data_IF_672266335146
#
_entry.id   IF_672266335146
#
_cell.length_a   1.000
_cell.length_b   1.000
_cell.length_c   1.000
_cell.angle_alpha   90.00
_cell.angle_beta   90.00
_cell.angle_gamma   90.00
#
_symmetry.space_group_name_H-M   'P 1'
#
loop_
_entity.id
_entity.type
_entity.pdbx_description
1 polymer ?
#
# COMPACT_ATOMS: atom_id res chain seq x y z
N UNK A 1 -3.58 34.09 -43.61
CA UNK A 1 -2.64 34.43 -42.37
C UNK A 1 -3.01 36.22 -41.89
N UNK A 2 -3.19 36.59 -41.09
CA UNK A 2 -3.37 38.25 -40.53
C UNK A 2 -2.19 38.26 -39.33
N UNK A 3 -1.14 38.97 -40.26
CA UNK A 3 -0.19 39.93 -39.26
C UNK A 3 -0.53 41.03 -38.86
N UNK A 4 -0.42 41.11 -37.75
CA UNK A 4 -1.20 42.77 -36.49
C UNK A 4 0.33 43.01 -36.22
N UNK A 5 0.59 44.39 -37.07
CA UNK A 5 1.74 44.89 -36.19
C UNK A 5 1.57 46.11 -35.42
N UNK A 6 2.02 45.87 -34.15
CA UNK A 6 1.83 46.60 -32.40
C UNK A 6 2.85 47.39 -33.01
N UNK A 7 2.58 48.74 -32.73
CA UNK A 7 3.56 50.27 -33.32
C UNK A 7 3.83 50.88 -31.56
N UNK A 8 4.89 51.06 -31.44
CA UNK A 8 5.58 51.21 -30.36
C UNK A 8 4.94 52.77 -29.83
N UNK A 9 4.59 52.70 -28.21
CA UNK A 9 5.37 54.01 -28.13
C UNK A 9 6.18 54.23 -26.35
N UNK A 10 7.20 54.70 -26.19
CA UNK A 10 8.13 54.60 -24.99
C UNK A 10 7.91 56.01 -24.04
N UNK A 11 7.66 56.06 -23.11
CA UNK A 11 7.68 57.21 -22.15
C UNK A 11 8.02 57.08 -20.85
N UNK A 12 9.45 57.74 -20.64
CA UNK A 12 10.01 57.78 -18.97
C UNK A 12 9.63 58.26 -17.73
N UNK A 13 9.60 58.14 -16.84
CA UNK A 13 10.29 59.68 -15.94
C UNK A 13 9.47 59.64 -14.65
N UNK A 14 9.52 58.91 -13.62
CA UNK A 14 9.99 59.51 -12.04
C UNK A 14 8.81 60.44 -10.89
N UNK A 15 9.08 59.83 -10.00
CA UNK A 15 8.88 60.25 -8.31
C UNK A 15 7.89 61.17 -8.04
N UNK A 16 7.75 61.08 -6.73
CA UNK A 16 7.01 61.94 -5.38
C UNK A 16 5.97 61.82 -5.17
N UNK A 17 5.28 60.99 -4.38
CA UNK A 17 3.92 61.08 -3.14
C UNK A 17 4.62 61.65 -2.02
N UNK A 18 4.08 63.05 -1.64
CA UNK A 18 4.06 62.94 -0.46
C UNK A 18 3.20 62.64 0.83
N UNK A 19 3.59 62.06 1.70
CA UNK A 19 3.15 61.86 2.75
C UNK A 19 2.56 62.86 3.85
N UNK A 20 1.23 62.38 4.18
CA UNK A 20 0.16 63.85 5.11
C UNK A 20 1.02 63.68 6.52
N UNK A 21 1.55 64.86 7.21
CA UNK A 21 1.91 64.99 8.58
C UNK A 21 1.13 65.00 9.59
N UNK A 22 -0.18 65.08 9.47
CA UNK A 22 -1.08 64.88 10.28
C UNK A 22 -2.43 64.17 11.12
N UNK A 23 -2.53 63.01 10.43
CA UNK A 23 -3.09 62.01 11.06
C UNK A 23 -2.90 61.45 12.55
N UNK A 24 -3.15 62.37 13.36
CA UNK A 24 -3.38 61.75 14.46
C UNK A 24 -4.96 61.75 15.07
N UNK A 25 -5.34 60.30 14.93
CA UNK A 25 -6.15 60.30 16.42
C UNK A 25 -6.47 58.64 16.43
N UNK A 26 -5.93 57.83 17.34
CA UNK A 26 -6.73 57.96 18.70
C UNK A 26 -7.33 56.56 19.05
N UNK A 27 -7.40 55.91 20.07
CA UNK A 27 -7.95 54.70 20.52
C UNK A 27 -8.32 53.56 20.60
N UNK A 28 -7.64 52.68 21.33
CA UNK A 28 -8.70 51.22 21.73
C UNK A 28 -7.45 49.96 21.56
N UNK A 29 -7.19 49.37 22.55
CA UNK A 29 -6.74 48.09 22.83
C UNK A 29 -7.41 47.14 22.11
N UNK A 30 -7.60 46.50 20.99
CA UNK A 30 -7.92 45.53 20.71
C UNK A 30 -7.36 44.79 20.84
N UNK A 31 -7.86 43.59 21.78
CA UNK A 31 -6.54 42.60 22.10
C UNK A 31 -6.60 40.91 20.90
N UNK A 32 -7.39 41.19 19.29
CA UNK A 32 -7.32 40.39 18.05
C UNK A 32 -5.89 40.03 17.97
N UNK A 33 -4.95 41.02 17.82
CA UNK A 33 -3.50 40.32 17.10
C UNK A 33 -2.98 39.32 18.41
N UNK A 34 -2.86 39.15 19.54
CA UNK A 34 -2.43 38.40 20.50
C UNK A 34 -3.10 37.12 19.76
N UNK A 35 -4.32 36.98 19.59
CA UNK A 35 -5.21 35.59 19.29
C UNK A 35 -4.89 35.13 17.52
N UNK A 36 -4.38 35.71 16.83
CA UNK A 36 -3.92 35.97 15.58
C UNK A 36 -2.71 34.86 15.66
N UNK A 37 -1.63 35.01 16.33
CA UNK A 37 -0.46 34.79 16.33
C UNK A 37 -0.40 32.94 17.08
N UNK A 38 -1.26 32.43 17.53
CA UNK A 38 -1.37 31.15 18.00
C UNK A 38 -2.52 30.61 17.24
N UNK A 39 -3.36 30.78 16.37
CA UNK A 39 -4.01 30.28 15.62
C UNK A 39 -3.46 29.83 14.48
N UNK A 40 -2.35 30.86 13.95
CA UNK A 40 -1.36 30.42 12.57
C UNK A 40 -0.73 29.03 12.04
N UNK A 41 -0.62 28.19 12.99
CA UNK A 41 0.66 27.43 13.55
C UNK A 41 0.01 25.78 13.06
N UNK A 42 -1.67 25.49 12.96
CA UNK A 42 -2.02 24.47 12.78
C UNK A 42 -3.05 24.23 11.24
N UNK A 43 -2.94 25.61 10.59
CA UNK A 43 -3.90 24.99 9.49
C UNK A 43 -3.04 25.08 8.34
N UNK A 44 -1.64 25.02 8.51
CA UNK A 44 -0.73 25.00 7.72
C UNK A 44 -0.06 23.15 7.30
N UNK A 45 -0.43 22.34 8.19
CA UNK A 45 -0.09 20.98 7.70
C UNK A 45 -1.04 19.92 7.42
N UNK A 46 -1.94 20.06 7.37
CA UNK A 46 -3.10 19.47 6.77
C UNK A 46 -3.15 19.52 4.92
N UNK A 47 -2.91 20.72 4.43
CA UNK A 47 -2.93 20.81 3.40
C UNK A 47 -1.93 19.97 2.55
N UNK A 48 -1.68 18.57 2.18
CA UNK A 48 -1.22 18.10 1.06
C UNK A 48 0.34 17.68 0.87
N UNK A 49 0.19 16.55 2.07
CA UNK A 49 1.03 14.76 2.03
C UNK A 49 -0.16 14.45 0.99
N UNK A 50 0.06 14.30 -0.25
CA UNK A 50 -0.98 13.89 -1.32
C UNK A 50 -0.77 12.54 -1.09
N UNK A 51 -1.82 11.55 -0.29
CA UNK A 51 -2.41 10.60 -0.12
C UNK A 51 -1.66 9.81 -1.66
N UNK A 52 -0.72 8.96 -1.24
CA UNK A 52 -0.72 8.29 -2.57
C UNK A 52 -1.95 6.71 -2.56
N UNK A 53 -2.38 6.59 -3.65
CA UNK A 53 -3.65 6.06 -3.66
C UNK A 53 -3.03 5.01 -4.77
N UNK A 54 -1.91 4.65 -4.86
CA UNK A 54 -1.50 2.76 -5.36
C UNK A 54 0.11 3.04 -5.50
N UNK A 55 0.86 1.85 -5.82
CA UNK A 55 2.60 2.21 -6.05
C UNK A 55 2.45 1.20 -7.53
N UNK A 56 1.66 1.46 -8.44
CA UNK A 56 1.93 0.91 -9.56
C UNK A 56 2.80 1.33 -10.18
N UNK A 57 4.00 2.30 -10.25
CA UNK A 57 5.58 3.05 -10.80
C UNK A 57 6.70 1.75 -9.93
N UNK A 58 6.30 1.84 -8.67
CA UNK A 58 6.90 0.58 -7.91
C UNK A 58 7.10 -0.60 -8.40
N UNK A 59 5.87 -1.14 -8.82
CA UNK A 59 5.50 -2.78 -8.88
C UNK A 59 5.97 -2.37 -10.34
N UNK A 60 5.45 -2.58 -11.30
CA UNK A 60 6.14 -2.00 -12.67
C UNK A 60 7.85 -1.83 -12.80
N UNK A 61 8.47 -1.17 -11.93
CA UNK A 61 9.96 -0.79 -11.81
C UNK A 61 10.83 -2.20 -11.25
N UNK A 62 10.27 -2.86 -10.39
CA UNK A 62 10.05 -4.08 -9.51
C UNK A 62 9.98 -5.82 -11.02
N UNK A 63 9.32 -5.01 -11.78
CA UNK A 63 8.95 -6.34 -13.19
C UNK A 63 9.71 -5.67 -14.26
N UNK A 64 10.70 -4.94 -13.99
CA UNK A 64 11.27 -4.60 -15.37
C UNK A 64 10.37 -4.11 -16.23
N UNK A 65 9.76 -4.14 -16.26
CA UNK A 65 8.35 -3.60 -17.78
C UNK A 65 8.68 -1.80 -17.82
N UNK A 66 8.59 -1.23 -19.30
CA UNK A 66 9.00 -0.26 -19.54
C UNK A 66 7.80 0.51 -19.52
N UNK A 67 7.62 1.59 -18.97
CA UNK A 67 6.29 2.87 -19.50
C UNK A 67 5.85 2.38 -21.03
N UNK A 68 6.55 2.14 -22.13
CA UNK A 68 6.40 2.50 -23.04
C UNK A 68 5.50 0.41 -23.76
N UNK A 69 6.38 -0.41 -22.93
CA UNK A 69 5.42 -1.61 -23.20
C UNK A 69 4.26 -1.64 -22.58
N UNK A 70 4.34 -0.89 -21.41
CA UNK A 70 2.73 -0.56 -20.77
C UNK A 70 1.74 -0.08 -21.39
N UNK A 71 1.94 0.93 -22.45
CA UNK A 71 1.37 1.64 -22.98
C UNK A 71 0.72 0.89 -24.59
N UNK A 72 1.84 0.32 -25.29
CA UNK A 72 1.39 -1.07 -25.95
C UNK A 72 0.65 -1.85 -25.65
N UNK A 73 0.90 -2.12 -24.52
CA UNK A 73 0.19 -3.51 -24.45
C UNK A 73 -1.45 -3.04 -23.77
N UNK A 74 -2.07 -1.52 -23.03
CA UNK A 74 -2.86 -1.20 -23.00
C UNK A 74 -3.60 -0.53 -24.16
N UNK A 75 -3.06 -0.47 -24.84
CA UNK A 75 -3.64 0.66 -25.87
C UNK A 75 -4.02 2.09 -26.00
N UNK A 76 -3.03 2.39 -24.90
CA UNK A 76 -2.87 3.95 -24.09
C UNK A 76 -1.63 4.96 -24.90
N UNK A 77 -1.90 6.13 -24.96
CA UNK A 77 -0.57 7.29 -24.93
C UNK A 77 0.10 7.18 -23.87
N UNK A 78 1.60 7.29 -24.26
CA UNK A 78 2.41 7.56 -23.08
C UNK A 78 2.21 8.73 -22.08
N UNK A 79 2.14 9.87 -22.46
CA UNK A 79 1.21 10.77 -21.97
C UNK A 79 0.08 10.16 -20.44
N UNK A 80 -0.83 8.91 -21.00
CA UNK A 80 -2.01 8.67 -20.73
C UNK A 80 -1.49 7.74 -19.14
N UNK A 81 -0.27 6.94 -20.13
CA UNK A 81 0.12 5.94 -18.75
C UNK A 81 0.78 6.63 -18.28
N UNK A 82 1.49 7.83 -17.95
CA UNK A 82 2.28 8.18 -17.06
C UNK A 82 1.42 9.07 -16.01
N UNK A 83 0.48 9.68 -16.27
CA UNK A 83 -0.37 10.56 -15.46
C UNK A 83 -1.03 9.06 -14.45
N UNK A 84 -1.30 8.17 -15.54
CA UNK A 84 -1.59 6.93 -14.62
C UNK A 84 -0.71 6.22 -13.42
N UNK A 85 0.49 6.07 -13.61
CA UNK A 85 1.33 6.05 -12.80
C UNK A 85 1.90 6.52 -11.63
N UNK A 86 1.58 8.21 -11.93
CA UNK A 86 1.67 8.92 -10.61
C UNK A 86 0.83 8.48 -9.55
N UNK A 87 1.40 7.96 -8.68
CA UNK A 87 1.00 7.53 -7.28
C UNK A 87 0.08 7.85 -6.61
N UNK A 88 -0.77 9.67 -6.78
CA UNK A 88 -1.64 10.21 -6.47
C UNK A 88 -3.01 10.29 -7.33
N UNK A 89 -2.61 9.86 -8.22
CA UNK A 89 -3.32 10.05 -9.27
C UNK A 89 -4.70 8.49 -9.10
N UNK A 90 -5.97 9.19 -9.15
CA UNK A 90 -7.30 8.29 -8.82
C UNK A 90 -7.32 7.45 -10.09
N UNK A 91 -7.05 5.99 -9.77
CA UNK A 91 -7.89 5.21 -10.91
C UNK A 91 -9.00 4.70 -11.10
N UNK A 92 -9.73 3.94 -11.88
CA UNK A 92 -11.21 3.66 -11.97
C UNK A 92 -10.69 1.96 -11.78
N UNK A 93 -11.12 1.49 -11.34
CA UNK A 93 -11.17 0.00 -10.84
C UNK A 93 -11.19 -1.02 -12.10
N UNK A 94 -11.82 -0.44 -13.28
CA UNK A 94 -11.34 -1.08 -14.25
C UNK A 94 -10.28 -0.90 -14.97
N UNK A 95 -9.64 0.17 -14.80
CA UNK A 95 -8.04 0.85 -15.32
C UNK A 95 -6.97 -0.50 -14.68
N UNK A 96 -7.20 -0.17 -13.29
CA UNK A 96 -6.37 -1.07 -12.44
C UNK A 96 -6.27 -2.38 -12.76
N UNK A 97 -7.62 -2.86 -13.00
CA UNK A 97 -7.47 -4.54 -13.68
C UNK A 97 -6.67 -4.27 -14.80
N UNK A 98 -6.52 -3.63 -15.92
CA UNK A 98 -5.73 -3.69 -17.10
C UNK A 98 -4.44 -3.80 -16.45
N UNK A 99 -4.05 -2.82 -15.48
CA UNK A 99 -2.57 -2.86 -15.01
C UNK A 99 -2.14 -3.71 -13.93
N UNK A 100 -3.36 -4.39 -13.54
CA UNK A 100 -2.84 -5.61 -12.99
C UNK A 100 -2.32 -6.73 -13.85
N UNK A 101 -3.28 -6.97 -15.29
CA UNK A 101 -2.99 -8.07 -16.46
C UNK A 101 -2.04 -7.58 -16.82
N UNK A 102 -1.78 -6.11 -16.79
CA UNK A 102 -0.25 -5.92 -18.05
C UNK A 102 1.18 -6.11 -16.92
N UNK A 103 0.66 -6.12 -15.99
CA UNK A 103 2.37 -6.44 -14.67
C UNK A 103 2.20 -7.73 -14.59
N UNK A 104 0.76 -8.87 -14.78
CA UNK A 104 0.76 -9.64 -13.88
C UNK A 104 1.01 -10.31 -12.26
N UNK A 105 0.89 -9.46 -11.88
CA UNK A 105 0.45 -9.10 -10.33
C UNK A 105 -0.57 -9.10 -9.64
N UNK A 106 -1.01 -9.74 -8.66
CA UNK A 106 -2.28 -9.59 -7.84
C UNK A 106 -2.85 -7.96 -8.15
N UNK A 107 -4.16 -7.28 -8.34
CA UNK A 107 -4.73 -6.15 -7.59
C UNK A 107 -3.97 -5.56 -6.06
N UNK A 108 -3.86 -6.15 -5.57
CA UNK A 108 -3.51 -6.23 -4.09
C UNK A 108 -2.22 -5.45 -4.10
N UNK A 109 -1.34 -5.54 -4.76
CA UNK A 109 0.48 -5.63 -4.64
C UNK A 109 0.40 -4.47 -5.62
N UNK A 110 -0.75 -3.78 -6.47
CA UNK A 110 -0.23 -2.10 -6.83
C UNK A 110 -1.37 -1.26 -6.15
N UNK A 111 -1.99 -1.71 -4.89
CA UNK A 111 -2.63 -0.62 -3.78
C UNK A 111 -1.27 -0.25 -2.72
N UNK A 112 -1.71 0.95 -2.76
CA UNK A 112 -0.29 1.26 -0.90
C UNK A 112 -1.58 0.25 -0.02
N UNK A 113 -0.45 -0.36 0.59
CA UNK A 113 -0.68 -0.55 2.00
C UNK A 113 -0.84 0.36 2.52
N UNK A 114 -2.59 0.86 3.16
CA UNK A 114 -2.97 1.75 4.20
C UNK A 114 -2.68 1.72 5.31
N UNK A 115 -2.07 2.15 6.40
CA UNK A 115 -1.46 2.27 7.38
C UNK A 115 -2.33 1.87 8.24
N UNK A 116 -2.87 0.44 8.51
CA UNK A 116 -4.05 0.19 8.91
C UNK A 116 -4.73 -0.67 8.20
N UNK A 117 -4.79 -0.82 7.03
CA UNK A 117 -5.20 -2.15 6.35
C UNK A 117 -5.90 -3.64 6.89
N UNK A 118 -4.98 -3.99 7.89
CA UNK A 118 -5.89 -5.00 8.60
C UNK A 118 -5.84 -3.49 10.06
N UNK A 119 -7.09 -3.32 10.46
CA UNK A 119 -7.09 -2.06 11.56
C UNK A 119 -6.26 -2.96 13.14
N UNK A 120 -5.80 -2.06 13.81
CA UNK A 120 -4.96 -2.66 15.20
C UNK A 120 -5.67 -4.07 15.85
N UNK A 121 -6.97 -3.88 16.03
CA UNK A 121 -7.87 -5.42 16.22
C UNK A 121 -7.58 -6.41 15.28
N UNK A 122 -7.97 -6.32 14.07
CA UNK A 122 -7.41 -7.87 13.16
C UNK A 122 -6.27 -8.30 13.35
N UNK A 123 -5.36 -7.72 13.35
CA UNK A 123 -3.58 -7.95 13.12
C UNK A 123 -3.28 -8.56 14.73
N UNK A 124 -3.71 -7.59 15.54
CA UNK A 124 -3.42 -8.16 17.18
C UNK A 124 -4.21 -9.51 17.06
N UNK A 125 -5.42 -9.72 16.64
CA UNK A 125 -6.26 -10.76 16.93
C UNK A 125 -5.64 -12.19 16.02
N UNK A 126 -4.77 -11.33 14.82
CA UNK A 126 -4.17 -13.01 13.39
C UNK A 126 -2.97 -13.10 14.39
N UNK A 127 -2.19 -12.43 15.40
CA UNK A 127 -1.10 -12.38 16.13
C UNK A 127 -1.35 -13.51 17.41
N UNK A 128 -2.34 -13.40 17.94
CA UNK A 128 -2.78 -13.89 18.99
C UNK A 128 -3.51 -15.27 18.80
N UNK A 129 -3.95 -15.50 17.38
CA UNK A 129 -4.16 -16.62 16.63
C UNK A 129 -3.28 -17.52 17.09
N UNK A 130 -2.24 -17.20 15.69
CA UNK A 130 -0.70 -17.55 15.70
C UNK A 130 -0.06 -18.21 17.02
N UNK A 131 -0.30 -17.10 18.34
CA UNK A 131 0.70 -17.38 19.17
C UNK A 131 -0.01 -19.09 20.00
N UNK A 132 -1.28 -18.81 20.02
CA UNK A 132 -2.40 -20.13 20.46
C UNK A 132 -2.02 -21.36 19.59
N UNK A 133 -1.98 -21.07 18.33
CA UNK A 133 -1.72 -22.35 17.85
C UNK A 133 0.00 -23.11 18.03
N UNK A 134 0.50 -21.97 17.89
CA UNK A 134 2.12 -22.71 18.35
C UNK A 134 2.21 -22.73 19.88
N UNK A 135 1.60 -23.00 20.93
CA UNK A 135 1.43 -22.69 22.11
C UNK A 135 0.75 -24.59 22.23
N UNK A 136 -0.65 -24.70 21.70
CA UNK A 136 -1.31 -25.54 21.11
C UNK A 136 -0.28 -26.84 20.69
N UNK A 137 0.19 -26.65 19.91
CA UNK A 137 1.58 -27.78 18.76
C UNK A 137 2.35 -27.96 20.21
N UNK A 138 2.99 -27.08 20.86
CA UNK A 138 3.74 -27.75 21.53
C UNK A 138 3.37 -28.26 23.10
N UNK A 139 1.87 -27.77 23.06
CA UNK A 139 1.59 -28.37 24.49
C UNK A 139 1.38 -29.88 24.02
N UNK A 140 0.79 -30.19 22.26
CA UNK A 140 0.50 -31.49 22.01
C UNK A 140 1.52 -32.31 22.42
N UNK A 141 3.15 -31.94 22.17
CA UNK A 141 4.27 -32.49 21.69
C UNK A 141 4.89 -32.39 23.19
N UNK A 142 4.92 -31.77 24.78
CA UNK A 142 5.13 -31.86 25.79
C UNK A 142 4.21 -32.29 27.13
N UNK A 143 3.17 -32.86 26.33
CA UNK A 143 2.22 -33.34 27.52
C UNK A 143 2.87 -33.91 28.55
N UNK A 144 2.33 -33.98 29.99
CA UNK A 144 3.20 -34.54 30.85
C UNK A 144 4.92 -34.44 31.74
N UNK A 145 5.19 -33.44 30.87
CA UNK A 145 6.69 -33.16 31.09
C UNK A 145 6.41 -31.39 31.69
N UNK A 146 7.61 -31.15 33.10
CA UNK A 146 7.48 -29.99 32.87
C UNK A 146 7.40 -28.80 32.37
N UNK A 147 8.15 -28.80 31.25
CA UNK A 147 7.73 -27.47 29.92
C UNK A 147 6.06 -27.93 29.47
N UNK A 148 5.49 -28.99 29.70
CA UNK A 148 3.53 -28.80 28.99
C UNK A 148 3.08 -28.38 30.20
N UNK A 149 3.54 -27.88 31.55
CA UNK A 149 3.23 -27.28 32.72
C UNK A 149 2.97 -25.98 32.27
N UNK A 150 4.30 -25.39 31.94
CA UNK A 150 4.58 -23.83 31.60
C UNK A 150 3.72 -23.53 30.32
N UNK A 151 3.16 -24.38 29.33
CA UNK A 151 2.85 -24.50 28.35
C UNK A 151 1.82 -24.23 28.33
N UNK A 152 0.36 -25.16 29.09
CA UNK A 152 -0.07 -24.86 29.52
C UNK A 152 -0.28 -23.39 30.60
N UNK A 153 0.19 -23.09 31.12
CA UNK A 153 -0.14 -21.91 31.95
C UNK A 153 0.04 -20.65 31.06
N UNK A 154 0.73 -20.67 29.74
CA UNK A 154 0.92 -19.60 28.90
C UNK A 154 -0.27 -19.80 27.92
N UNK A 155 -1.40 -21.20 27.75
CA UNK A 155 -2.59 -21.07 26.93
C UNK A 155 -3.47 -20.42 27.51
N UNK A 156 -3.50 -20.32 29.00
CA UNK A 156 -4.42 -19.90 30.03
C UNK A 156 -4.13 -18.16 30.04
N UNK A 157 -2.87 -17.77 30.47
CA UNK A 157 -2.61 -16.43 29.52
C UNK A 157 -3.01 -15.56 28.60
N UNK A 158 -3.22 -16.81 27.24
CA UNK A 158 -3.48 -16.06 25.99
C UNK A 158 -5.04 -15.81 26.00
N UNK A 159 -5.93 -17.28 26.54
CA UNK A 159 -7.34 -16.71 27.05
C UNK A 159 -7.77 -16.17 27.97
N UNK A 160 -6.94 -15.07 29.02
CA UNK A 160 -7.30 -14.20 29.31
C UNK A 160 -7.27 -13.35 28.66
N UNK A 161 -5.90 -12.84 27.46
CA UNK A 161 -6.00 -11.90 26.91
C UNK A 161 -7.29 -11.58 25.88
N UNK A 162 -7.36 -13.15 25.59
CA UNK A 162 -8.07 -12.98 24.36
C UNK A 162 -9.28 -14.36 24.16
N UNK A 163 -10.24 -14.31 25.08
CA UNK A 163 -10.83 -15.45 25.01
C UNK A 163 -11.86 -16.25 24.15
N UNK A 164 -12.01 -15.41 22.95
CA UNK A 164 -12.47 -16.20 21.61
C UNK A 164 -11.34 -17.17 20.84
N UNK A 165 -10.12 -17.37 21.44
CA UNK A 165 -9.04 -18.27 20.99
C UNK A 165 -9.26 -19.48 21.95
N UNK A 166 -10.40 -20.06 22.34
CA UNK A 166 -10.92 -21.53 22.78
C UNK A 166 -10.78 -22.58 21.98
N UNK A 167 -11.41 -22.21 20.95
CA UNK A 167 -11.48 -23.51 19.84
C UNK A 167 -10.35 -23.32 18.94
N UNK A 168 -9.28 -22.35 18.90
CA UNK A 168 -8.26 -22.52 18.05
C UNK A 168 -7.43 -24.17 18.68
N UNK A 169 -7.54 -24.88 17.75
CA UNK A 169 -6.50 -25.75 17.50
C UNK A 169 -4.95 -25.54 16.81
N UNK A 170 -4.32 -26.73 17.61
CA UNK A 170 -2.61 -26.69 16.82
C UNK A 170 -2.56 -26.53 15.69
N UNK A 171 -1.65 -25.94 14.90
CA UNK A 171 -0.43 -25.93 13.35
C UNK A 171 -1.31 -27.32 12.82
N UNK A 172 -2.00 -27.38 11.50
CA UNK A 172 -1.87 -28.67 11.23
C UNK A 172 -0.59 -29.04 10.54
N UNK A 173 -0.11 -30.22 11.30
CA UNK A 173 1.40 -30.74 11.16
C UNK A 173 1.71 -30.56 9.73
N UNK A 174 1.55 -30.26 8.83
CA UNK A 174 2.38 -29.53 7.21
C UNK A 174 3.51 -30.64 6.74
N UNK A 175 2.73 -31.80 6.83
CA UNK A 175 3.96 -33.02 6.58
C UNK A 175 3.52 -33.99 6.46
N UNK A 176 2.35 -34.53 6.56
CA UNK A 176 1.68 -36.17 6.60
C UNK A 176 0.55 -35.93 5.74
N UNK A 177 0.31 -35.63 4.26
CA UNK A 177 -0.82 -36.25 3.29
C UNK A 177 -1.06 -36.68 2.97
N UNK A 178 0.01 -37.32 2.12
CA UNK A 178 0.13 -38.35 1.61
C UNK A 178 0.20 -39.63 2.91
N UNK A 179 -0.17 -40.87 2.32
CA UNK A 179 -0.22 -42.18 2.39
C UNK A 179 0.66 -42.57 1.23
N UNK A 180 1.88 -43.30 2.07
CA UNK A 180 3.01 -43.80 1.05
C UNK A 180 2.66 -44.28 -0.40
N UNK A 181 1.41 -44.74 -0.37
CA UNK A 181 0.96 -44.96 -1.32
C UNK A 181 0.34 -44.31 -2.47
N UNK A 182 0.52 -42.90 -2.48
CA UNK A 182 -0.34 -42.11 -3.03
C UNK A 182 0.91 -41.53 -4.15
N UNK A 183 0.86 -41.81 -5.13
CA UNK A 183 1.40 -41.45 -6.73
C UNK A 183 1.34 -39.96 -6.82
N UNK A 184 2.10 -38.90 -7.14
CA UNK A 184 1.71 -37.23 -6.78
C UNK A 184 1.28 -37.32 -8.94
N UNK A 185 0.98 -36.30 -9.39
CA UNK A 185 0.46 -35.70 -10.61
C UNK A 185 1.24 -36.02 -11.67
N UNK A 186 2.70 -35.91 -11.46
CA UNK A 186 3.77 -36.42 -12.12
C UNK A 186 3.77 -38.03 -12.88
N UNK A 187 3.62 -38.89 -11.60
CA UNK A 187 3.69 -40.29 -11.66
C UNK A 187 2.41 -40.87 -12.47
N UNK A 188 1.01 -40.09 -12.38
CA UNK A 188 -0.24 -40.83 -13.13
C UNK A 188 -0.16 -39.98 -14.61
N UNK A 189 0.79 -39.34 -14.87
CA UNK A 189 1.30 -38.81 -16.49
C UNK A 189 2.33 -38.95 -16.78
N UNK A 190 2.72 -40.43 -16.53
CA UNK A 190 4.11 -40.69 -17.21
C UNK A 190 4.74 -40.49 -18.67
N UNK A 191 4.71 -39.87 -19.18
CA UNK A 191 5.33 -39.68 -20.84
C UNK A 191 5.79 -41.07 -21.37
N UNK A 192 5.61 -41.93 -22.15
CA UNK A 192 6.47 -42.73 -22.40
C UNK A 192 7.53 -42.55 -23.17
N UNK A 193 8.51 -43.20 -23.25
CA UNK A 193 10.17 -42.91 -23.65
C UNK A 193 9.87 -42.93 -25.32
N UNK A 194 8.95 -43.46 -25.62
CA UNK A 194 8.83 -43.58 -27.49
C UNK A 194 8.76 -41.77 -28.26
N UNK A 195 7.62 -41.45 -27.02
CA UNK A 195 7.92 -39.83 -27.39
C UNK A 195 9.15 -38.79 -27.90
N UNK A 196 10.65 -39.42 -27.01
CA UNK A 196 11.50 -38.91 -27.47
C UNK A 196 12.41 -39.74 -28.69
N UNK A 197 12.00 -40.60 -29.38
CA UNK A 197 12.30 -41.50 -29.90
C UNK A 197 12.49 -41.49 -31.80
N UNK A 198 12.02 -40.41 -32.13
CA UNK A 198 12.10 -40.02 -33.24
C UNK A 198 12.32 -38.74 -34.29
N UNK A 199 13.92 -38.93 -33.91
CA UNK A 199 14.78 -37.53 -34.64
C UNK A 199 16.21 -38.62 -34.98
N UNK A 200 16.29 -39.51 -35.68
CA UNK A 200 16.77 -40.49 -36.35
C UNK A 200 16.67 -40.90 -37.98
N UNK A 201 16.42 -40.51 -38.99
CA UNK A 201 16.85 -40.53 -39.91
C UNK A 201 17.15 -39.67 -41.09
#
# INVERSE_FOLDING_TARGET
MATVHCDRDCREDDEDDFGDPLAVADVEHSDVSRAAHDAGGMAGDRTQRRAAYHRIAEVRRSQGVTLRNVARRLGLSLPVVRRQECADCDLRLSDLQCWQEVLEVPIAELLVEGEGQLSGPVLERSRMVKLMKTAAAIRERTEGTPVGRMVTMLIEQILEIMPELTDVGPWHSVGQRRPLDDLGRAARMAVSEDLFGRSGS
#
